data_IF_910181425796
#
_entry.id   IF_910181425796
#
_cell.length_a   1.000
_cell.length_b   1.000
_cell.length_c   1.000
_cell.angle_alpha   90.00
_cell.angle_beta   90.00
_cell.angle_gamma   90.00
#
_symmetry.space_group_name_H-M   'P 1'
#
loop_
_entity.id
_entity.type
_entity.pdbx_description
1 polymer ?
#
# COMPACT_ATOMS: atom_id res chain seq x y z
N UNK A 1 2.32 12.51 22.54
CA UNK A 1 3.27 12.09 21.86
C UNK A 1 4.11 11.00 23.22
N UNK A 2 4.08 11.55 23.99
CA UNK A 2 4.94 10.20 25.16
C UNK A 2 3.95 8.71 25.25
N UNK A 3 2.62 9.30 25.81
CA UNK A 3 1.74 8.23 25.91
C UNK A 3 1.90 7.04 24.63
N UNK A 4 1.91 7.58 23.41
CA UNK A 4 1.62 6.12 22.12
C UNK A 4 3.49 5.87 22.04
N UNK A 5 5.02 6.64 22.62
CA UNK A 5 6.15 5.94 22.68
C UNK A 5 6.32 5.45 23.70
N UNK A 6 5.75 5.55 24.85
CA UNK A 6 5.84 4.68 26.19
C UNK A 6 4.59 2.98 25.90
N UNK A 7 3.59 3.61 24.99
CA UNK A 7 2.77 1.72 24.40
C UNK A 7 3.80 1.32 23.69
N UNK A 8 4.33 1.96 22.51
CA UNK A 8 5.35 1.13 21.39
C UNK A 8 6.30 0.72 22.37
N UNK A 9 6.76 0.99 23.01
CA UNK A 9 8.06 0.47 24.06
C UNK A 9 7.55 -0.40 24.84
N UNK A 10 5.93 -0.53 25.93
CA UNK A 10 5.98 -1.79 26.32
C UNK A 10 5.67 -3.01 25.24
N UNK A 11 5.14 -2.73 24.24
CA UNK A 11 4.73 -3.62 22.83
C UNK A 11 6.29 -4.25 22.74
N UNK A 12 7.43 -3.14 22.52
CA UNK A 12 8.71 -3.84 22.41
C UNK A 12 9.19 -5.33 23.41
N UNK A 13 9.10 -4.45 24.58
CA UNK A 13 9.09 -5.34 25.96
C UNK A 13 7.90 -6.75 26.05
N UNK A 14 6.82 -6.68 25.60
CA UNK A 14 6.09 -7.88 25.39
C UNK A 14 6.47 -8.75 24.24
N UNK A 15 6.76 -8.32 23.17
CA UNK A 15 7.28 -9.04 21.17
C UNK A 15 8.58 -9.81 22.02
N UNK A 16 9.55 -9.08 22.43
CA UNK A 16 10.49 -9.58 23.14
C UNK A 16 10.72 -10.61 24.62
N UNK A 17 9.48 -10.47 25.14
CA UNK A 17 9.00 -11.65 26.48
C UNK A 17 8.80 -12.76 25.82
N UNK A 18 7.54 -12.19 24.93
CA UNK A 18 6.75 -13.44 24.44
C UNK A 18 7.46 -14.68 22.96
N UNK A 19 8.60 -14.06 22.66
CA UNK A 19 9.31 -15.03 21.08
C UNK A 19 10.83 -14.37 21.64
N UNK A 20 11.04 -15.00 22.60
CA UNK A 20 12.49 -15.45 23.42
C UNK A 20 13.01 -16.12 22.84
N UNK A 21 14.61 -16.01 22.16
CA UNK A 21 15.11 -14.83 22.38
C UNK A 21 15.24 -13.96 20.84
N UNK A 22 14.39 -14.25 19.73
CA UNK A 22 14.43 -13.43 19.07
C UNK A 22 13.82 -12.34 19.00
N UNK A 23 12.99 -12.10 19.51
CA UNK A 23 12.35 -11.17 19.62
C UNK A 23 12.76 -9.94 20.08
N UNK A 24 14.13 -9.82 20.99
CA UNK A 24 14.80 -9.16 21.29
C UNK A 24 15.45 -8.29 20.42
N UNK A 25 15.59 -8.80 19.06
CA UNK A 25 16.10 -8.20 17.71
C UNK A 25 15.46 -7.05 17.75
N UNK A 26 14.14 -6.64 18.05
CA UNK A 26 12.94 -5.34 18.06
C UNK A 26 13.74 -4.11 17.88
N UNK A 27 14.13 -4.36 19.31
CA UNK A 27 14.88 -3.23 19.77
C UNK A 27 16.19 -2.45 18.58
N UNK A 28 16.62 -3.18 18.52
CA UNK A 28 17.94 -2.35 17.86
C UNK A 28 17.46 -2.14 16.19
N UNK A 29 16.68 -3.19 15.32
CA UNK A 29 15.72 -2.47 14.51
C UNK A 29 15.08 -1.51 14.36
N UNK A 30 14.14 -0.90 15.81
CA UNK A 30 13.42 0.18 16.26
C UNK A 30 14.54 1.06 15.93
N UNK A 31 15.69 1.15 16.70
CA UNK A 31 16.62 2.36 16.79
C UNK A 31 17.21 2.85 15.75
N UNK A 32 17.53 1.78 14.96
CA UNK A 32 18.56 1.86 13.69
C UNK A 32 17.50 1.96 12.28
N UNK A 33 17.02 1.49 12.35
CA UNK A 33 16.14 1.22 10.98
C UNK A 33 14.56 1.82 11.22
N UNK A 34 13.85 1.78 12.15
CA UNK A 34 12.37 2.03 12.03
C UNK A 34 12.00 3.96 12.62
N UNK A 35 12.96 4.13 13.38
CA UNK A 35 12.89 5.63 14.31
C UNK A 35 13.40 6.50 13.09
N UNK A 36 14.65 6.07 11.87
CA UNK A 36 15.10 6.89 11.27
C UNK A 36 13.99 7.52 9.69
N UNK A 37 13.28 5.63 10.02
CA UNK A 37 12.37 5.74 8.43
C UNK A 37 11.10 6.61 8.70
N UNK A 38 10.45 6.75 10.17
CA UNK A 38 9.68 7.36 10.77
C UNK A 38 10.00 9.07 10.44
N UNK A 39 10.95 9.45 11.42
CA UNK A 39 11.31 10.69 11.08
C UNK A 39 11.97 10.90 9.34
N UNK A 40 12.27 10.21 8.77
CA UNK A 40 12.27 10.57 6.77
C UNK A 40 11.26 11.08 6.66
N UNK A 41 9.96 9.87 6.57
CA UNK A 41 8.63 10.30 6.32
C UNK A 41 7.91 11.71 7.16
N UNK A 42 7.98 11.65 7.93
CA UNK A 42 7.42 12.85 9.07
C UNK A 42 7.60 14.28 8.48
N UNK A 43 9.18 13.80 8.16
CA UNK A 43 9.56 15.15 7.57
C UNK A 43 9.49 15.74 6.34
N UNK A 44 8.56 14.96 5.45
CA UNK A 44 8.35 15.30 4.34
C UNK A 44 6.73 16.14 4.99
N UNK A 45 6.37 16.06 5.39
CA UNK A 45 5.47 17.15 6.06
C UNK A 45 5.71 18.37 6.12
N UNK A 46 4.85 19.46 5.52
CA UNK A 46 5.08 20.70 5.71
C UNK A 46 4.52 21.23 6.45
N UNK A 47 4.00 20.64 7.63
CA UNK A 47 3.04 21.83 9.12
C UNK A 47 3.90 20.89 10.17
N UNK A 48 4.21 21.65 10.66
CA UNK A 48 4.62 21.36 12.05
C UNK A 48 3.70 20.98 12.91
N UNK A 49 2.62 21.52 12.79
CA UNK A 49 1.48 21.78 13.50
C UNK A 49 1.03 20.21 13.42
N UNK A 50 1.33 19.30 12.54
CA UNK A 50 0.63 18.05 12.34
C UNK A 50 2.26 16.96 12.47
N UNK A 51 3.27 17.15 12.95
CA UNK A 51 4.56 16.37 13.80
C UNK A 51 3.92 15.69 14.50
N UNK A 52 3.29 16.17 16.02
CA UNK A 52 2.95 15.19 16.83
C UNK A 52 1.33 14.48 16.39
N UNK A 53 0.81 14.59 15.31
CA UNK A 53 0.17 13.65 15.39
C UNK A 53 0.97 12.41 14.37
N UNK A 54 1.29 12.68 14.00
CA UNK A 54 2.25 11.76 12.81
C UNK A 54 3.24 10.91 13.75
N UNK A 55 3.81 11.10 14.82
CA UNK A 55 4.71 10.35 15.05
C UNK A 55 3.60 9.78 16.20
N UNK A 56 2.56 10.11 16.87
CA UNK A 56 1.39 9.35 17.62
C UNK A 56 0.88 8.27 16.81
N UNK A 57 0.46 8.67 16.09
CA UNK A 57 -0.16 7.31 14.54
C UNK A 57 1.08 6.23 14.26
N UNK A 58 1.87 6.99 13.78
CA UNK A 58 3.25 5.94 13.11
C UNK A 58 3.27 4.81 14.31
N UNK A 59 3.84 5.40 15.94
CA UNK A 59 4.03 4.74 17.00
C UNK A 59 3.05 3.61 17.14
N UNK A 60 1.75 4.02 17.43
CA UNK A 60 0.76 3.06 17.61
C UNK A 60 0.10 2.58 16.28
N UNK A 61 0.78 2.59 15.19
CA UNK A 61 0.25 1.41 13.85
C UNK A 61 1.91 0.47 13.96
N UNK A 62 2.94 1.23 14.33
CA UNK A 62 3.74 0.13 14.87
C UNK A 62 3.47 -0.61 15.78
N UNK A 63 3.34 -0.54 16.88
CA UNK A 63 2.76 -1.17 18.10
C UNK A 63 1.85 -2.30 18.27
N UNK A 64 1.00 -2.18 17.09
CA UNK A 64 -0.51 -2.78 16.87
C UNK A 64 0.37 -4.13 16.01
N UNK A 65 1.11 -3.67 14.83
CA UNK A 65 1.65 -4.52 13.84
C UNK A 65 2.86 -5.36 14.47
N UNK A 66 3.75 -5.03 15.70
CA UNK A 66 4.47 -5.13 16.11
C UNK A 66 3.74 -6.73 16.88
N UNK A 67 3.10 -6.11 17.90
CA UNK A 67 1.97 -7.48 19.05
C UNK A 67 1.53 -8.75 17.96
N UNK A 68 0.78 -7.94 17.14
CA UNK A 68 0.50 -8.59 16.60
C UNK A 68 0.79 -9.82 15.24
N UNK A 69 2.10 -9.66 14.96
CA UNK A 69 2.85 -10.23 14.00
C UNK A 69 3.75 -11.10 15.54
N UNK A 70 3.98 -10.49 16.50
CA UNK A 70 4.90 -11.75 17.50
C UNK A 70 3.95 -12.44 17.55
N UNK A 71 2.47 -12.24 18.50
CA UNK A 71 1.46 -13.02 18.79
C UNK A 71 1.46 -14.11 18.02
N UNK A 72 1.37 -14.06 16.14
CA UNK A 72 1.16 -14.78 15.80
C UNK A 72 1.75 -16.00 15.30
N UNK A 73 3.46 -15.68 15.27
CA UNK A 73 4.57 -16.10 15.30
C UNK A 73 4.84 -17.29 16.76
N UNK A 74 4.20 -16.67 18.07
CA UNK A 74 4.72 -16.98 19.35
C UNK A 74 3.31 -18.47 18.89
N UNK A 75 2.07 -18.14 18.99
CA UNK A 75 0.79 -19.28 18.29
C UNK A 75 1.22 -20.31 17.06
N UNK A 76 2.22 -20.48 16.70
CA UNK A 76 2.44 -20.77 15.52
C UNK A 76 1.44 -20.82 14.08
N UNK A 77 1.27 -19.90 13.99
CA UNK A 77 -0.24 -19.24 13.20
C UNK A 77 0.84 -18.59 12.11
N UNK A 78 1.73 -18.16 12.24
CA UNK A 78 2.58 -17.77 11.11
C UNK A 78 2.32 -17.97 9.82
N UNK A 79 2.93 -20.02 9.38
CA UNK A 79 2.84 -20.52 8.59
C UNK A 79 1.24 -20.26 8.01
N UNK A 80 -0.01 -20.88 9.01
CA UNK A 80 -1.52 -20.93 8.33
C UNK A 80 -1.45 -19.19 7.42
N UNK A 81 -1.35 -17.88 8.34
CA UNK A 81 -1.87 -17.07 7.61
C UNK A 81 -0.54 -16.32 6.69
N UNK A 82 0.61 -16.24 6.34
CA UNK A 82 1.44 -15.89 5.55
C UNK A 82 2.53 -17.00 5.23
N UNK A 83 1.99 -18.07 4.53
CA UNK A 83 2.66 -18.85 3.70
C UNK A 83 4.12 -18.85 2.93
N UNK A 84 3.92 -17.26 2.12
CA UNK A 84 4.71 -16.66 1.44
C UNK A 84 5.83 -16.40 2.34
N UNK A 85 6.18 -15.90 3.54
CA UNK A 85 6.63 -15.45 4.82
C UNK A 85 7.84 -16.28 5.22
N UNK A 86 7.20 -17.88 5.29
CA UNK A 86 8.44 -19.14 5.23
C UNK A 86 8.82 -18.79 4.50
N UNK A 87 8.59 -18.90 2.72
CA UNK A 87 9.62 -18.66 1.46
C UNK A 87 10.42 -17.93 1.64
N UNK A 88 10.32 -16.18 2.05
CA UNK A 88 10.88 -15.35 2.22
C UNK A 88 12.12 -15.78 2.95
N UNK A 89 11.92 -16.10 4.41
CA UNK A 89 12.58 -16.68 5.32
C UNK A 89 13.72 -17.39 5.31
N UNK A 90 13.47 -18.58 4.49
CA UNK A 90 13.59 -19.90 4.05
C UNK A 90 15.04 -18.98 2.98
N UNK A 91 14.66 -18.64 2.03
CA UNK A 91 15.43 -18.05 0.63
C UNK A 91 16.24 -16.62 0.96
N UNK A 92 15.65 -16.35 1.83
CA UNK A 92 16.60 -14.93 2.61
C UNK A 92 17.90 -15.69 3.45
N UNK A 93 17.77 -16.33 3.65
CA UNK A 93 18.22 -16.90 4.85
C UNK A 93 19.71 -17.79 3.43
N UNK A 94 19.59 -18.55 2.99
CA UNK A 94 20.53 -19.33 1.53
C UNK A 94 21.29 -18.07 0.92
N UNK A 95 20.54 -16.85 0.69
CA UNK A 95 20.97 -16.03 0.11
C UNK A 95 22.08 -15.20 0.77
N UNK A 96 22.00 -14.97 2.69
CA UNK A 96 22.57 -14.39 3.40
C UNK A 96 23.91 -15.18 3.71
N UNK A 97 23.40 -16.41 3.85
CA UNK A 97 25.06 -17.69 3.98
C UNK A 97 25.98 -17.54 2.47
N UNK A 98 25.43 -17.47 1.72
CA UNK A 98 25.83 -16.69 0.11
C UNK A 98 26.80 -15.55 0.52
N UNK A 99 26.15 -14.72 1.18
CA UNK A 99 26.71 -13.42 1.42
C UNK A 99 28.19 -13.66 2.26
N UNK A 100 27.85 -14.21 3.08
CA UNK A 100 29.13 -14.81 3.77
C UNK A 100 29.92 -16.06 3.43
N UNK A 101 29.89 -16.20 2.35
CA UNK A 101 30.90 -16.96 1.94
C UNK A 101 30.75 -18.30 2.24
N UNK A 102 30.10 -18.41 3.18
CA UNK A 102 29.62 -19.88 3.86
C UNK A 102 29.00 -20.84 2.62
N UNK A 103 28.01 -20.32 1.93
CA UNK A 103 27.29 -21.43 0.83
C UNK A 103 27.29 -20.61 -0.81
N UNK A 104 28.51 -20.91 -1.65
CA UNK A 104 28.40 -21.02 -2.43
C UNK A 104 27.44 -20.92 -3.53
N UNK A 105 26.42 -20.00 -4.19
CA UNK A 105 25.83 -20.77 -5.03
C UNK A 105 26.11 -20.37 -6.73
N UNK A 106 26.15 -21.74 -7.55
CA UNK A 106 27.06 -21.40 -9.10
C UNK A 106 25.84 -21.66 -9.68
N UNK A 107 25.91 -21.31 -11.20
CA UNK A 107 25.02 -21.59 -11.95
C UNK A 107 25.03 -22.92 -12.48
N UNK A 108 25.84 -23.70 -12.31
CA UNK A 108 25.85 -24.74 -12.94
C UNK A 108 25.77 -25.88 -12.11
N UNK A 109 26.30 -25.93 -10.44
CA UNK A 109 25.44 -26.94 -9.46
C UNK A 109 24.77 -26.49 -9.11
N UNK A 110 24.53 -25.29 -8.65
CA UNK A 110 22.62 -24.60 -8.46
C UNK A 110 21.70 -24.15 -9.52
N UNK A 111 21.52 -24.74 -10.36
CA UNK A 111 20.80 -24.05 -11.81
C UNK A 111 19.50 -23.30 -11.08
N UNK A 112 18.65 -23.86 -9.99
CA UNK A 112 17.60 -23.46 -9.38
C UNK A 112 17.93 -22.14 -8.82
N UNK A 113 18.87 -22.25 -7.89
CA UNK A 113 18.66 -21.03 -6.87
C UNK A 113 19.44 -19.82 -7.40
N UNK A 114 20.34 -20.54 -8.14
CA UNK A 114 21.55 -19.51 -9.12
C UNK A 114 19.97 -18.24 -10.15
N UNK A 115 18.88 -19.06 -10.84
CA UNK A 115 17.81 -18.27 -11.49
C UNK A 115 17.44 -17.81 -10.37
N UNK A 116 16.90 -18.30 -9.14
CA UNK A 116 16.08 -17.42 -8.40
C UNK A 116 16.38 -16.21 -7.71
N UNK A 117 18.04 -16.16 -7.35
CA UNK A 117 18.57 -14.72 -6.96
C UNK A 117 19.07 -13.92 -8.01
N UNK A 118 19.41 -14.50 -9.18
CA UNK A 118 20.24 -13.81 -9.92
C UNK A 118 20.30 -13.51 -11.33
N UNK A 119 18.58 -13.86 -11.95
CA UNK A 119 18.06 -13.81 -12.65
C UNK A 119 16.79 -12.27 -12.98
N UNK A 120 16.58 -11.82 -11.73
CA UNK A 120 16.06 -10.71 -11.11
C UNK A 120 14.57 -10.83 -12.06
N UNK A 121 14.23 -12.06 -12.17
CA UNK A 121 12.98 -11.99 -12.99
C UNK A 121 11.70 -12.80 -12.08
N UNK A 122 10.69 -12.36 -12.23
CA UNK A 122 9.34 -12.97 -11.38
C UNK A 122 8.99 -11.94 -10.15
N UNK A 123 8.04 -12.63 -9.69
CA UNK A 123 7.55 -11.62 -8.39
C UNK A 123 8.06 -11.82 -7.39
N UNK A 124 8.54 -10.59 -6.90
CA UNK A 124 9.15 -10.76 -5.86
C UNK A 124 10.66 -10.51 -5.16
N UNK A 125 11.50 -11.22 -6.13
CA UNK A 125 13.13 -11.35 -5.75
C UNK A 125 13.83 -10.41 -4.96
N UNK A 126 13.42 -9.39 -4.99
CA UNK A 126 13.56 -7.76 -3.80
C UNK A 126 13.28 -8.27 -2.62
N UNK A 127 11.93 -9.47 -2.40
CA UNK A 127 12.22 -9.84 -0.84
C UNK A 127 13.25 -10.77 -0.59
N UNK A 128 13.82 -11.60 -1.08
CA UNK A 128 15.06 -12.36 -0.62
C UNK A 128 16.05 -11.41 -0.57
N UNK A 129 16.52 -10.60 -0.89
CA UNK A 129 17.58 -9.67 -0.81
C UNK A 129 17.39 -8.62 0.27
N UNK A 130 15.91 -8.22 0.77
CA UNK A 130 15.71 -7.30 1.88
C UNK A 130 16.27 -8.37 3.20
N UNK A 131 15.57 -9.48 2.97
CA UNK A 131 15.31 -10.70 4.13
C UNK A 131 17.22 -10.90 4.39
N UNK A 132 17.87 -11.20 3.51
CA UNK A 132 19.36 -11.57 2.91
C UNK A 132 20.48 -10.67 3.97
N UNK A 133 19.70 -9.23 3.26
CA UNK A 133 20.70 -8.10 4.31
C UNK A 133 20.25 -7.85 5.69
N UNK A 134 19.24 -8.15 5.91
CA UNK A 134 19.30 -8.19 7.67
C UNK A 134 19.34 -9.59 8.00
N UNK A 135 19.65 -10.74 7.40
CA UNK A 135 20.22 -11.81 8.36
C UNK A 135 21.22 -12.12 8.03
N UNK A 136 22.20 -11.31 7.34
CA UNK A 136 23.42 -11.07 7.37
C UNK A 136 24.03 -10.62 8.71
N UNK A 137 22.95 -9.96 9.27
CA UNK A 137 23.43 -9.39 10.23
C UNK A 137 23.21 -9.66 11.98
N UNK A 138 21.78 -10.59 11.73
CA UNK A 138 20.91 -10.63 12.89
C UNK A 138 20.91 -12.39 13.04
N UNK A 139 21.38 -12.79 11.78
CA UNK A 139 21.68 -14.40 11.52
C UNK A 139 19.68 -14.94 11.38
N UNK A 140 19.28 -16.36 10.81
CA UNK A 140 18.08 -16.43 10.73
C UNK A 140 17.05 -16.04 11.65
N UNK A 141 16.28 -15.12 11.68
CA UNK A 141 15.49 -14.48 12.55
C UNK A 141 14.14 -13.90 12.15
N UNK A 142 13.17 -14.80 12.13
CA UNK A 142 11.90 -14.57 11.28
C UNK A 142 11.13 -13.06 11.84
N UNK A 143 11.35 -13.36 13.33
CA UNK A 143 10.35 -12.16 14.31
C UNK A 143 11.24 -10.67 14.09
N UNK A 144 12.57 -10.59 13.28
CA UNK A 144 13.36 -9.50 13.13
C UNK A 144 12.35 -9.11 11.70
N UNK A 145 12.22 -10.11 10.49
CA UNK A 145 11.98 -9.68 9.48
C UNK A 145 10.45 -9.67 9.10
N UNK A 146 9.53 -10.06 10.13
CA UNK A 146 8.09 -9.24 10.53
C UNK A 146 8.73 -8.09 11.68
N UNK A 147 9.24 -7.35 11.50
CA UNK A 147 9.00 -6.15 12.84
C UNK A 147 9.67 -5.10 11.29
N UNK A 148 10.71 -5.64 10.79
CA UNK A 148 11.10 -4.72 9.44
C UNK A 148 10.23 -4.12 8.40
N UNK A 149 9.62 -5.12 8.62
CA UNK A 149 8.01 -5.25 7.22
C UNK A 149 6.91 -4.50 8.11
N UNK A 150 6.73 -4.83 9.45
CA UNK A 150 5.91 -4.02 10.56
C UNK A 150 5.99 -2.39 10.15
N UNK A 151 7.42 -1.83 10.47
CA UNK A 151 8.23 -0.56 10.66
C UNK A 151 7.74 0.00 9.56
N UNK A 152 8.16 -0.42 8.32
CA UNK A 152 7.20 -0.10 6.91
C UNK A 152 6.32 0.39 6.60
N UNK A 153 5.66 -0.42 6.88
CA UNK A 153 3.81 -1.09 6.48
C UNK A 153 3.27 0.11 7.86
N UNK A 154 3.77 0.25 9.19
CA UNK A 154 3.16 1.67 9.83
C UNK A 154 3.83 3.11 9.24
N UNK A 155 4.68 2.90 8.52
CA UNK A 155 5.51 4.64 7.93
C UNK A 155 4.24 4.87 6.89
N UNK A 156 3.66 3.93 5.92
CA UNK A 156 2.55 3.83 4.81
C UNK A 156 1.49 4.80 5.71
N UNK A 157 0.84 5.13 6.85
CA UNK A 157 -0.36 6.08 7.56
C UNK A 157 0.28 7.09 7.61
N UNK A 158 1.45 7.77 7.86
CA UNK A 158 2.00 9.04 8.21
C UNK A 158 2.16 9.65 5.74
N UNK A 159 2.58 8.32 5.75
CA UNK A 159 2.84 8.85 4.37
C UNK A 159 1.53 9.12 3.49
N UNK A 160 0.46 8.30 3.64
CA UNK A 160 -1.38 8.78 3.46
C UNK A 160 -1.80 10.26 4.00
N UNK A 161 -1.54 10.56 5.03
CA UNK A 161 -1.86 11.74 5.50
C UNK A 161 -0.92 12.90 5.19
N UNK A 162 0.16 12.67 4.81
CA UNK A 162 0.72 13.95 3.51
C UNK A 162 0.14 13.98 2.61
N UNK A 163 0.28 13.09 2.26
CA UNK A 163 0.06 12.83 0.21
C UNK A 163 -1.63 13.17 0.79
N UNK A 164 -3.17 12.75 1.40
CA UNK A 164 -4.11 13.91 1.59
C UNK A 164 -4.34 14.88 1.83
N UNK A 165 -3.43 15.31 2.52
CA UNK A 165 -3.57 16.62 3.23
C UNK A 165 -2.58 17.80 1.91
N UNK A 166 -1.81 17.44 1.19
CA UNK A 166 -1.13 17.69 0.22
C UNK A 166 -2.33 18.19 -1.13
N UNK A 167 -3.07 17.36 -1.27
CA UNK A 167 -4.48 16.90 -1.78
C UNK A 167 -5.41 18.03 -1.95
N UNK A 168 -6.31 17.97 -0.64
CA UNK A 168 -7.38 18.78 -0.18
C UNK A 168 -6.87 19.72 0.93
N UNK A 169 -6.08 19.81 1.49
CA UNK A 169 -5.59 21.01 2.53
C UNK A 169 -6.51 20.48 3.58
N UNK A 170 -7.36 20.13 3.69
CA UNK A 170 -8.21 19.48 5.18
C UNK A 170 -7.16 18.71 5.74
N UNK A 171 -7.39 18.90 7.11
CA UNK A 171 -6.83 17.89 8.08
C UNK A 171 -7.40 16.92 8.69
N UNK A 172 -8.97 17.20 8.67
CA UNK A 172 -9.63 16.04 9.10
C UNK A 172 -9.75 14.72 8.15
N UNK A 173 -9.79 15.33 6.50
CA UNK A 173 -9.39 14.25 5.58
C UNK A 173 -8.26 13.43 6.02
N UNK A 174 -7.20 14.09 5.94
CA UNK A 174 -5.93 13.57 6.49
C UNK A 174 -5.67 12.75 7.17
N UNK A 175 -6.30 13.16 8.86
CA UNK A 175 -6.43 12.34 10.12
C UNK A 175 -6.82 10.95 9.73
N UNK A 176 -8.26 11.11 8.78
CA UNK A 176 -9.36 9.59 8.74
C UNK A 176 -8.39 8.76 8.10
N UNK A 177 -8.18 9.29 6.70
CA UNK A 177 -7.54 8.40 5.75
C UNK A 177 -6.45 7.96 6.37
N UNK A 178 -5.34 8.54 7.51
CA UNK A 178 -4.32 8.01 7.90
C UNK A 178 -4.59 6.81 8.79
N UNK A 179 -5.68 7.16 9.66
CA UNK A 179 -5.97 6.27 10.82
C UNK A 179 -6.84 5.08 9.99
N UNK A 180 -7.74 5.40 8.72
CA UNK A 180 -7.82 3.72 8.45
C UNK A 180 -6.49 2.98 7.54
N UNK A 181 -5.90 3.79 7.03
CA UNK A 181 -4.40 2.76 6.83
C UNK A 181 -4.18 2.57 8.44
N UNK A 182 -3.66 3.30 9.05
CA UNK A 182 -2.94 2.61 10.12
C UNK A 182 -3.77 1.40 10.80
N UNK A 183 -4.77 1.50 11.11
CA UNK A 183 -5.92 0.45 12.08
C UNK A 183 -6.56 -0.45 10.57
N UNK A 184 -6.50 -0.56 9.68
CA UNK A 184 -7.49 -1.80 8.82
C UNK A 184 -7.13 -2.89 9.52
N UNK A 185 -7.69 -3.57 9.80
CA UNK A 185 -6.95 -5.31 10.46
C UNK A 185 -6.52 -5.92 8.87
N UNK A 186 -6.99 -5.94 7.75
CA UNK A 186 -6.65 -6.00 6.44
C UNK A 186 -4.80 -5.76 6.43
N UNK A 187 -4.74 -4.28 6.66
CA UNK A 187 -3.68 -3.91 6.46
C UNK A 187 -2.76 -4.36 7.34
N UNK A 188 -2.86 -4.45 8.44
CA UNK A 188 -2.14 -4.93 10.09
C UNK A 188 -1.67 -6.14 9.71
N UNK A 189 -2.77 -7.12 9.31
CA UNK A 189 -2.24 -8.37 8.64
C UNK A 189 -1.49 -8.80 7.42
N UNK A 190 -1.25 -7.90 6.40
CA UNK A 190 -0.54 -7.90 5.26
C UNK A 190 0.85 -7.06 5.61
N UNK A 191 0.84 -6.42 6.68
CA UNK A 191 2.00 -5.63 6.70
C UNK A 191 2.54 -6.19 8.81
N UNK A 192 2.70 -6.80 8.93
CA UNK A 192 2.62 -7.35 9.93
C UNK A 192 3.78 -8.87 10.00
N UNK A 193 4.12 -9.48 8.64
CA UNK A 193 4.69 -10.31 8.60
C UNK A 193 5.49 -10.18 7.56
N UNK A 194 7.04 -10.68 7.25
CA UNK A 194 7.87 -10.52 6.43
C UNK A 194 7.24 -10.98 5.14
N UNK A 195 6.37 -10.05 4.61
CA UNK A 195 5.61 -9.80 3.38
C UNK A 195 5.63 -8.41 2.19
N UNK A 196 5.98 -8.34 1.32
CA UNK A 196 6.10 -7.50 0.43
C UNK A 196 5.03 -6.33 0.39
N UNK A 197 4.05 -6.85 0.87
CA UNK A 197 2.51 -5.69 0.83
C UNK A 197 2.24 -4.59 1.49
N UNK A 198 2.82 -4.55 2.53
CA UNK A 198 3.15 -3.07 3.77
C UNK A 198 4.43 -2.28 2.78
N UNK A 199 5.72 -2.87 2.56
CA UNK A 199 6.37 -2.64 1.50
C UNK A 199 5.86 -1.55 0.63
N UNK A 200 4.80 -2.40 -0.33
CA UNK A 200 4.67 -2.28 -2.03
C UNK A 200 3.40 -0.32 -1.27
N UNK A 201 2.67 -0.90 -0.35
CA UNK A 201 2.13 0.11 -0.36
C UNK A 201 2.84 1.31 0.57
N UNK A 202 3.54 1.20 1.13
CA UNK A 202 4.55 2.36 1.13
C UNK A 202 5.02 3.26 0.25
N UNK A 203 5.55 2.57 -0.60
CA UNK A 203 6.35 2.80 -1.76
C UNK A 203 5.41 3.62 -2.52
N UNK A 204 4.23 2.82 -2.71
CA UNK A 204 3.02 3.56 -3.77
C UNK A 204 3.04 4.73 -3.20
N UNK A 205 2.58 5.07 -1.88
CA UNK A 205 2.22 5.90 -1.47
C UNK A 205 3.11 7.29 -1.78
N UNK A 206 4.30 6.70 -1.47
CA UNK A 206 5.36 8.07 -1.46
C UNK A 206 5.36 8.09 -2.84
N UNK A 207 5.53 7.39 -3.87
CA UNK A 207 5.52 7.59 -5.25
C UNK A 207 4.29 8.11 -5.49
N UNK A 208 3.02 8.24 -5.14
CA UNK A 208 1.88 9.01 -5.26
C UNK A 208 2.36 10.70 -4.69
N UNK A 209 3.07 10.52 -3.64
CA UNK A 209 3.30 11.88 -2.82
C UNK A 209 4.67 12.90 -3.58
N UNK A 210 5.58 12.13 -4.00
CA UNK A 210 6.57 12.75 -5.25
C UNK A 210 6.11 13.32 -6.10
N UNK A 211 4.69 12.31 -7.22
CA UNK A 211 4.54 12.93 -8.33
C UNK A 211 3.68 14.10 -8.47
N UNK A 212 2.81 14.25 -7.13
CA UNK A 212 1.67 15.17 -6.49
C UNK A 212 2.62 16.23 -6.28
N UNK A 213 3.95 16.43 -5.89
CA UNK A 213 4.56 17.24 -5.30
C UNK A 213 5.49 17.79 -6.64
N UNK A 214 5.78 16.81 -7.53
CA UNK A 214 6.78 17.26 -8.44
C UNK A 214 6.07 18.48 -9.90
N UNK A 215 4.88 18.09 -9.91
CA UNK A 215 3.72 18.59 -10.53
C UNK A 215 3.78 20.11 -10.13
N UNK A 216 3.91 20.34 -8.63
CA UNK A 216 4.22 21.82 -8.02
C UNK A 216 5.51 22.55 -8.44
N UNK A 217 6.55 22.04 -8.05
CA UNK A 217 8.13 22.55 -7.87
C UNK A 217 8.60 21.35 -8.33
N UNK A 218 9.61 21.32 -9.02
CA UNK A 218 10.74 20.44 -9.49
C UNK A 218 11.89 20.72 -8.08
N UNK A 219 12.13 19.29 -7.60
CA UNK A 219 13.20 19.15 -6.67
C UNK A 219 13.95 17.72 -7.13
N UNK A 220 15.24 17.72 -6.82
CA UNK A 220 15.62 16.40 -7.11
C UNK A 220 15.50 15.61 -5.89
N UNK A 221 15.47 16.13 -5.03
CA UNK A 221 14.80 14.77 -3.86
C UNK A 221 13.74 14.14 -4.18
N UNK A 222 13.16 14.84 -4.72
CA UNK A 222 11.80 14.18 -5.08
C UNK A 222 11.63 13.69 -6.04
N UNK A 223 12.20 13.62 -6.82
CA UNK A 223 13.07 13.14 -8.18
C UNK A 223 13.57 11.60 -7.57
N UNK A 224 14.48 11.69 -6.91
CA UNK A 224 15.45 10.44 -6.43
C UNK A 224 14.84 9.48 -5.19
N UNK A 225 14.02 10.37 -4.30
CA UNK A 225 12.62 9.23 -3.71
C UNK A 225 11.68 8.55 -4.04
N UNK A 226 11.27 9.08 -6.04
CA UNK A 226 10.12 8.89 -6.69
C UNK A 226 11.48 7.84 -7.70
N UNK A 227 12.82 7.68 -7.82
CA UNK A 227 13.40 6.63 -8.56
C UNK A 227 13.30 5.73 -7.87
N UNK A 228 14.09 5.74 -6.17
CA UNK A 228 13.95 4.49 -5.21
C UNK A 228 12.65 3.46 -5.11
N UNK A 229 11.59 4.43 -5.04
CA UNK A 229 10.27 4.19 -4.82
C UNK A 229 9.79 2.98 -6.26
N UNK A 230 10.15 3.63 -7.08
CA UNK A 230 9.92 2.79 -8.63
C UNK A 230 10.64 1.53 -8.76
N UNK A 231 12.13 1.66 -7.98
CA UNK A 231 12.83 0.70 -8.60
C UNK A 231 12.28 -0.65 -7.11
N UNK A 232 12.06 -0.11 -5.89
CA UNK A 232 11.42 -1.12 -4.80
C UNK A 232 10.23 -1.54 -5.43
N UNK A 233 8.82 -0.71 -6.50
CA UNK A 233 8.00 -1.45 -6.64
C UNK A 233 8.31 -2.22 -7.56
N UNK A 234 8.92 -2.57 -8.67
CA UNK A 234 9.51 -3.31 -9.71
C UNK A 234 10.16 -4.48 -9.16
N UNK A 235 10.81 -4.27 -7.83
CA UNK A 235 11.80 -5.45 -7.75
C UNK A 235 10.73 -6.15 -6.97
N UNK A 236 9.68 -6.11 -6.51
CA UNK A 236 8.84 -6.34 -5.22
C UNK A 236 7.98 -7.28 -5.97
N UNK A 237 7.09 -6.30 -6.91
CA UNK A 237 5.76 -6.38 -7.54
C UNK A 237 5.83 -5.77 -9.08
N UNK A 238 6.87 -6.84 -10.11
CA UNK A 238 7.21 -6.03 -11.53
C UNK A 238 5.76 -5.76 -11.94
N UNK A 239 4.37 -6.71 -11.88
CA UNK A 239 3.47 -6.06 -12.47
C UNK A 239 2.70 -4.90 -12.42
N UNK A 240 2.73 -4.47 -11.32
CA UNK A 240 2.62 -3.02 -10.72
C UNK A 240 3.19 -1.72 -11.31
N UNK A 241 4.23 -1.68 -11.45
CA UNK A 241 5.24 -0.97 -11.80
C UNK A 241 4.59 -0.46 -12.92
N UNK A 242 4.21 -1.45 -14.01
CA UNK A 242 3.77 -0.74 -15.32
C UNK A 242 2.36 0.44 -15.29
N UNK A 243 1.67 -0.52 -14.09
CA UNK A 243 0.30 0.43 -13.75
C UNK A 243 0.61 1.95 -12.92
N UNK A 244 1.59 1.87 -12.48
CA UNK A 244 2.14 2.95 -11.76
C UNK A 244 3.21 3.91 -12.81
N UNK A 245 3.74 3.54 -13.38
CA UNK A 245 4.25 4.61 -15.03
C UNK A 245 3.35 5.05 -15.80
N UNK A 246 2.33 4.04 -16.05
CA UNK A 246 1.52 4.98 -16.76
C UNK A 246 0.00 5.95 -16.04
N UNK A 247 0.39 5.62 -14.27
CA UNK A 247 -0.44 6.77 -13.95
C UNK A 247 0.44 7.44 -14.00
N UNK A 248 1.28 7.84 -13.92
CA UNK A 248 2.68 8.81 -13.59
C UNK A 248 2.49 9.80 -14.97
N UNK A 249 2.54 9.07 -15.92
CA UNK A 249 3.10 9.38 -17.65
C UNK A 249 1.49 10.59 -17.59
N UNK A 250 0.56 10.15 -17.45
CA UNK A 250 -1.02 10.48 -17.71
C UNK A 250 -1.23 11.99 -16.85
N UNK A 251 -0.52 11.42 -15.81
CA UNK A 251 -0.90 12.62 -14.96
C UNK A 251 0.33 13.68 -15.21
N UNK A 252 1.72 13.48 -16.12
CA UNK A 252 2.40 14.66 -16.50
C UNK A 252 1.57 14.88 -17.53
N UNK A 253 1.16 14.26 -18.75
CA UNK A 253 0.70 14.63 -19.79
C UNK A 253 -0.51 15.41 -19.73
N UNK A 254 -1.53 15.27 -18.64
CA UNK A 254 -2.14 16.53 -18.32
C UNK A 254 -1.95 17.38 -17.85
N UNK A 255 -0.79 17.37 -16.31
CA UNK A 255 -0.30 18.37 -16.37
C UNK A 255 0.16 19.54 -16.97
N UNK A 256 0.40 19.37 -18.40
CA UNK A 256 0.95 19.79 -19.39
C UNK A 256 0.35 20.80 -20.36
N UNK A 257 -0.81 19.76 -20.47
CA UNK A 257 -1.70 20.87 -21.25
C UNK A 257 -2.83 21.48 -20.83
N UNK A 258 -2.49 21.82 -19.27
CA UNK A 258 -3.16 22.42 -18.65
C UNK A 258 -2.48 23.69 -17.91
N UNK A 259 -1.54 24.10 -18.66
CA UNK A 259 -1.05 25.29 -17.84
C UNK A 259 -0.45 26.18 -19.12
N UNK A 260 -1.29 27.45 -18.53
CA UNK A 260 -1.16 29.00 -19.65
C UNK A 260 0.45 29.04 -19.73
N UNK A 261 1.57 29.05 -18.49
CA UNK A 261 2.61 29.71 -19.15
C UNK A 261 3.77 28.92 -19.76
N UNK A 262 4.06 29.11 -20.90
CA UNK A 262 5.19 28.98 -21.94
C UNK A 262 6.24 28.59 -21.16
N UNK A 263 7.32 29.04 -19.92
CA UNK A 263 8.20 28.26 -19.18
C UNK A 263 7.38 27.11 -18.35
N UNK A 264 6.68 27.40 -17.93
CA UNK A 264 6.00 26.13 -16.66
C UNK A 264 6.20 24.98 -17.54
N UNK A 265 4.99 25.23 -19.19
CA UNK A 265 5.15 23.87 -19.77
C UNK A 265 6.18 23.53 -20.34
N UNK A 266 7.39 24.22 -20.50
CA UNK A 266 8.81 23.57 -21.00
C UNK A 266 9.32 22.64 -19.44
N UNK A 267 9.59 23.20 -18.86
CA UNK A 267 9.55 22.94 -17.53
C UNK A 267 9.00 21.16 -16.88
N UNK A 268 7.94 21.28 -16.70
CA UNK A 268 7.44 19.93 -17.02
C UNK A 268 7.49 18.64 -18.33
N UNK A 269 7.71 19.30 -18.96
CA UNK A 269 8.51 18.43 -20.69
C UNK A 269 9.79 17.93 -20.19
N UNK A 270 10.45 18.75 -19.88
CA UNK A 270 12.01 18.53 -19.07
C UNK A 270 12.10 17.26 -17.98
N UNK A 271 10.95 17.81 -17.44
CA UNK A 271 10.52 16.68 -16.37
C UNK A 271 10.03 15.40 -16.79
N UNK A 272 8.98 15.79 -17.38
CA UNK A 272 8.60 14.66 -18.19
C UNK A 272 9.65 13.20 -18.99
N UNK A 273 10.56 14.18 -19.76
CA UNK A 273 11.73 13.39 -20.05
C UNK A 273 11.98 12.60 -19.34
N UNK A 274 13.09 13.20 -18.45
CA UNK A 274 13.43 13.37 -17.09
C UNK A 274 13.06 11.65 -16.60
N UNK A 275 11.98 11.89 -16.10
CA UNK A 275 11.13 10.51 -15.37
C UNK A 275 11.04 9.26 -16.89
N UNK A 276 10.83 9.95 -18.03
CA UNK A 276 10.48 8.61 -19.25
C UNK A 276 11.74 7.88 -19.33
N UNK A 277 12.73 8.37 -19.20
CA UNK A 277 14.70 8.31 -19.25
C UNK A 277 14.96 7.42 -17.42
N UNK A 278 14.22 7.48 -16.89
CA UNK A 278 14.21 7.03 -15.19
C UNK A 278 13.70 5.53 -15.47
N UNK A 279 12.68 5.78 -15.76
CA UNK A 279 11.84 4.46 -16.50
C UNK A 279 12.08 3.50 -17.35
N UNK A 280 12.47 4.11 -18.39
CA UNK A 280 13.21 3.29 -19.04
C UNK A 280 14.56 2.41 -19.10
N UNK A 281 15.51 3.08 -18.41
CA UNK A 281 16.78 2.52 -17.11
C UNK A 281 16.80 1.59 -16.58
N UNK A 282 15.44 2.00 -15.48
CA UNK A 282 14.92 0.98 -14.39
C UNK A 282 14.13 -0.52 -15.30
N UNK A 283 13.82 -0.14 -16.33
CA UNK A 283 13.19 -1.61 -17.05
C UNK A 283 13.86 -2.36 -17.56
N UNK A 284 14.90 -1.51 -18.36
CA UNK A 284 15.70 -2.04 -19.16
C UNK A 284 17.10 -2.95 -18.37
N UNK A 285 17.00 -2.24 -17.05
CA UNK A 285 18.23 -2.81 -16.20
C UNK A 285 17.69 -4.53 -15.73
N UNK A 286 16.37 -4.82 -15.19
CA UNK A 286 15.71 -5.65 -14.80
C UNK A 286 14.96 -6.25 -15.57
N UNK A 287 15.56 -6.51 -16.97
CA UNK A 287 15.18 -7.42 -17.71
C UNK A 287 13.56 -7.52 -17.62
N UNK A 288 12.78 -6.13 -17.59
CA UNK A 288 11.56 -6.25 -17.96
C UNK A 288 10.81 -6.93 -19.33
N UNK A 289 11.47 -6.59 -20.30
CA UNK A 289 11.42 -7.14 -21.88
C UNK A 289 11.07 -8.67 -21.78
N UNK A 290 11.79 -9.28 -21.09
CA UNK A 290 11.61 -10.85 -20.93
C UNK A 290 10.83 -11.42 -19.76
N UNK A 291 10.51 -10.33 -18.48
CA UNK A 291 9.30 -11.00 -17.71
C UNK A 291 7.94 -10.09 -18.58
N UNK A 292 7.59 -9.51 -19.24
CA UNK A 292 6.54 -8.96 -20.55
C UNK A 292 6.19 -10.20 -21.50
N UNK A 293 7.43 -10.58 -21.96
CA UNK A 293 7.47 -12.00 -22.91
C UNK A 293 6.74 -13.15 -22.21
N UNK A 294 7.18 -13.32 -20.76
CA UNK A 294 7.32 -14.88 -20.18
C UNK A 294 5.54 -14.58 -19.94
N UNK A 295 5.27 -12.91 -18.92
CA UNK A 295 4.35 -13.17 -18.50
C UNK A 295 3.03 -12.16 -18.82
N UNK A 296 3.09 -11.74 -20.35
CA UNK A 296 2.10 -10.69 -20.84
C UNK A 296 0.52 -11.42 -21.75
N UNK A 297 0.90 -12.70 -22.00
CA UNK A 297 0.16 -13.18 -22.89
C UNK A 297 -1.23 -13.50 -22.32
N UNK A 298 -2.64 -13.92 -22.86
CA UNK A 298 -3.70 -13.73 -22.47
C UNK A 298 -3.37 -14.97 -21.99
N UNK A 299 -2.89 -15.95 -22.78
CA UNK A 299 -2.80 -17.52 -22.08
C UNK A 299 -2.17 -18.05 -20.88
N UNK A 300 -1.61 -17.42 -20.59
CA UNK A 300 -0.21 -16.82 -19.00
C UNK A 300 -1.43 -16.68 -18.19
N UNK A 301 -1.88 -15.30 -18.21
CA UNK A 301 -2.85 -14.69 -17.33
C UNK A 301 -4.70 -15.91 -17.41
N UNK A 302 -4.98 -16.48 -18.09
CA UNK A 302 -5.87 -16.97 -17.77
C UNK A 302 -5.08 -18.90 -17.17
N UNK A 303 -4.05 -18.83 -17.30
CA UNK A 303 -3.88 -20.25 -16.97
C UNK A 303 -3.21 -20.19 -15.27
N UNK A 304 -2.83 -18.73 -15.25
CA UNK A 304 -2.72 -18.49 -13.67
C UNK A 304 -3.99 -17.61 -12.59
N UNK A 305 -5.29 -17.77 -13.78
CA UNK A 305 -6.46 -17.37 -13.29
C UNK A 305 -6.69 -18.96 -12.70
N UNK A 306 -6.77 -19.50 -13.45
CA UNK A 306 -7.30 -21.49 -13.69
C UNK A 306 -6.54 -22.09 -12.61
N UNK A 307 -5.37 -21.77 -12.47
CA UNK A 307 -4.92 -22.32 -11.68
C UNK A 307 -5.08 -21.73 -9.88
N UNK A 308 -5.23 -20.07 -9.61
CA UNK A 308 -5.86 -19.83 -8.64
C UNK A 308 -7.21 -20.28 -8.18
N UNK A 309 -8.25 -20.78 -9.19
CA UNK A 309 -9.36 -20.79 -8.94
C UNK A 309 -9.60 -22.61 -8.75
N UNK A 310 -8.74 -23.49 -9.18
CA UNK A 310 -8.79 -24.72 -8.83
C UNK A 310 -7.73 -25.32 -7.57
N UNK A 311 -7.17 -24.32 -7.56
CA UNK A 311 -5.65 -24.90 -6.23
C UNK A 311 -6.47 -24.43 -4.38
N UNK A 312 -6.91 -23.39 -5.20
CA UNK A 312 -7.89 -22.49 -3.61
C UNK A 312 -8.92 -23.10 -3.34
N UNK A 313 -9.73 -23.63 -2.08
CA UNK A 313 -10.93 -23.75 -1.62
C UNK A 313 -11.77 -22.60 -2.00
N UNK A 314 -11.51 -21.67 -1.79
CA UNK A 314 -12.82 -20.38 -2.15
C UNK A 314 -12.10 -20.01 -3.95
N UNK A 315 -11.80 -20.51 -4.73
CA UNK A 315 -11.80 -20.35 -5.81
C UNK A 315 -13.41 -20.02 -6.50
N UNK A 316 -13.38 -19.35 -7.47
CA UNK A 316 -14.66 -18.78 -8.05
C UNK A 316 -14.10 -18.74 -10.04
N UNK A 317 -15.59 -19.22 -10.69
CA UNK A 317 -15.99 -19.25 -11.89
C UNK A 317 -14.58 -19.19 -12.85
N UNK A 318 -14.65 -20.31 -13.17
CA UNK A 318 -13.69 -20.56 -14.36
C UNK A 318 -14.71 -19.80 -16.32
N UNK A 319 -13.76 -18.81 -16.15
CA UNK A 319 -14.23 -18.17 -17.28
C UNK A 319 -12.85 -18.08 -18.54
N UNK A 320 -12.68 -18.64 -19.74
CA UNK A 320 -11.56 -18.24 -20.33
C UNK A 320 -11.60 -16.99 -20.54
N UNK A 321 -10.23 -15.82 -20.03
CA UNK A 321 -9.83 -14.95 -20.14
C UNK A 321 -8.78 -14.61 -21.18
N UNK A 322 -8.44 -15.75 -22.02
CA UNK A 322 -7.66 -15.82 -23.36
C UNK A 322 -8.39 -14.56 -24.66
N UNK A 323 -9.45 -14.42 -24.46
CA UNK A 323 -10.06 -13.60 -25.70
C UNK A 323 -10.74 -12.95 -24.60
N UNK A 324 -10.75 -11.45 -25.57
CA UNK A 324 -11.64 -10.45 -25.11
C UNK A 324 -13.05 -10.46 -25.02
N UNK A 325 -13.45 -11.30 -25.59
CA UNK A 325 -14.86 -11.29 -25.17
C UNK A 325 -14.62 -12.11 -23.52
N UNK A 326 -14.11 -12.93 -23.20
CA UNK A 326 -14.04 -13.55 -21.81
C UNK A 326 -13.71 -12.40 -20.22
N UNK A 327 -12.64 -11.44 -21.13
CA UNK A 327 -12.36 -10.02 -20.05
C UNK A 327 -13.31 -10.31 -20.39
N UNK A 328 -14.68 -9.34 -21.61
CA UNK A 328 -15.75 -8.29 -20.89
C UNK A 328 -16.83 -9.54 -20.27
N UNK A 329 -16.80 -10.09 -20.51
CA UNK A 329 -17.60 -10.74 -19.59
C UNK A 329 -17.30 -11.59 -18.14
N UNK A 330 -15.89 -11.47 -17.62
CA UNK A 330 -15.93 -11.96 -16.68
C UNK A 330 -15.49 -10.57 -15.29
N UNK A 331 -15.12 -9.21 -16.26
CA UNK A 331 -14.96 -7.63 -15.77
C UNK A 331 -16.17 -7.86 -14.56
N UNK A 332 -17.21 -7.71 -14.97
CA UNK A 332 -18.45 -7.52 -13.61
C UNK A 332 -18.02 -8.44 -12.57
N UNK A 333 -18.16 -9.53 -12.96
CA UNK A 333 -18.29 -10.50 -11.45
C UNK A 333 -16.12 -10.46 -11.18
N UNK A 334 -15.66 -10.24 -11.78
CA UNK A 334 -14.48 -10.10 -10.99
C UNK A 334 -14.67 -8.25 -10.04
N UNK A 335 -15.07 -7.45 -10.40
CA UNK A 335 -15.23 -6.34 -9.79
C UNK A 335 -16.29 -6.57 -8.52
N UNK A 336 -17.04 -7.27 -8.86
CA UNK A 336 -17.84 -7.84 -7.60
C UNK A 336 -17.07 -8.59 -6.33
N UNK A 337 -16.42 -9.32 -6.75
CA UNK A 337 -15.62 -10.21 -5.59
C UNK A 337 -14.83 -9.51 -5.06
N UNK A 338 -13.86 -8.46 -6.24
CA UNK A 338 -12.50 -7.68 -5.69
C UNK A 338 -13.34 -6.70 -4.38
N UNK A 339 -14.31 -6.15 -4.69
CA UNK A 339 -14.79 -4.98 -3.74
C UNK A 339 -15.58 -5.73 -2.78
N UNK A 340 -16.53 -6.64 -3.14
CA UNK A 340 -17.66 -6.89 -1.90
C UNK A 340 -17.28 -8.62 -1.02
N UNK A 341 -16.39 -9.44 -2.05
CA UNK A 341 -16.05 -10.62 -1.45
C UNK A 341 -14.76 -10.63 -0.25
N UNK A 342 -14.73 -11.41 0.81
CA UNK A 342 -15.81 -12.63 0.99
C UNK A 342 -17.26 -12.26 1.52
N UNK A 343 -17.96 -12.56 0.74
CA UNK A 343 -19.38 -12.67 1.38
C UNK A 343 -19.88 -13.50 2.98
N UNK A 344 -21.00 -13.17 3.56
CA UNK A 344 -21.17 -14.41 4.74
C UNK A 344 -20.87 -15.36 4.19
N UNK A 345 -21.71 -15.84 3.30
CA UNK A 345 -21.93 -17.19 3.31
C UNK A 345 -20.83 -17.72 2.50
N UNK A 346 -19.88 -17.22 2.53
CA UNK A 346 -18.33 -17.51 1.64
C UNK A 346 -17.39 -17.99 2.78
N UNK A 347 -17.98 -17.72 4.73
CA UNK A 347 -17.00 -17.95 5.09
C UNK A 347 -17.11 -19.54 5.17
N UNK A 348 -15.55 -20.13 4.97
CA UNK A 348 -15.14 -21.19 4.69
C UNK A 348 -13.74 -21.70 5.78
N UNK A 349 -13.67 -20.77 6.49
CA UNK A 349 -12.58 -21.13 7.12
C UNK A 349 -12.54 -19.72 8.48
N UNK A 350 -11.39 -20.13 9.02
CA UNK A 350 -11.45 -19.25 10.61
C UNK A 350 -10.48 -17.71 10.01
N UNK A 351 -9.47 -17.75 9.15
CA UNK A 351 -9.00 -16.88 7.94
C UNK A 351 -10.08 -15.66 7.40
N UNK A 352 -11.43 -17.00 6.66
CA UNK A 352 -12.41 -15.95 5.96
C UNK A 352 -13.00 -15.43 7.33
N UNK A 353 -13.45 -16.03 8.10
CA UNK A 353 -14.46 -15.23 9.26
C UNK A 353 -13.69 -14.15 10.09
N UNK A 354 -12.02 -14.06 10.32
CA UNK A 354 -11.63 -12.81 10.46
C UNK A 354 -11.70 -11.82 9.70
N UNK A 355 -11.76 -12.14 8.55
CA UNK A 355 -12.23 -10.63 7.28
C UNK A 355 -13.64 -10.07 7.55
N UNK A 356 -14.31 -10.73 8.34
CA UNK A 356 -15.77 -10.34 8.16
C UNK A 356 -16.25 -8.94 8.39
N UNK A 357 -15.83 -8.38 10.01
CA UNK A 357 -15.73 -7.16 10.80
C UNK A 357 -14.99 -6.46 9.77
N UNK A 358 -13.92 -6.40 9.18
CA UNK A 358 -13.49 -5.29 8.06
C UNK A 358 -14.45 -5.12 6.73
N UNK A 359 -14.77 -6.41 6.41
CA UNK A 359 -16.11 -6.81 4.86
C UNK A 359 -17.28 -5.83 5.51
N UNK A 360 -17.66 -5.56 6.06
CA UNK A 360 -19.00 -4.83 6.83
C UNK A 360 -18.48 -3.26 6.89
N UNK A 361 -17.46 -2.84 7.40
CA UNK A 361 -16.51 -1.38 7.47
C UNK A 361 -16.64 -1.41 6.26
N UNK A 362 -16.20 -2.27 5.40
CA UNK A 362 -16.03 -1.61 4.10
C UNK A 362 -17.22 -1.33 3.01
N UNK A 363 -17.84 -2.52 3.52
CA UNK A 363 -19.31 -1.91 2.46
C UNK A 363 -19.76 -0.64 3.23
N UNK A 364 -20.35 -0.42 4.30
CA UNK A 364 -20.57 0.85 5.43
C UNK A 364 -19.33 1.99 4.56
N UNK A 365 -19.10 2.25 4.31
CA UNK A 365 -17.40 2.72 3.95
C UNK A 365 -17.83 3.31 2.05
N UNK A 366 -18.38 2.13 1.23
CA UNK A 366 -18.96 2.49 -0.27
C UNK A 366 -19.45 3.72 -0.74
N UNK A 367 -20.94 4.20 0.32
CA UNK A 367 -21.31 5.00 -0.35
C UNK A 367 -20.33 6.60 -0.26
N UNK A 368 -19.45 6.80 1.19
CA UNK A 368 -18.61 7.43 1.38
C UNK A 368 -17.36 7.58 -0.12
N UNK A 369 -16.87 6.16 -0.16
CA UNK A 369 -15.92 6.44 -1.91
C UNK A 369 -16.42 6.96 -2.52
N UNK A 370 -17.67 6.16 -2.98
CA UNK A 370 -18.12 7.15 -4.38
C UNK A 370 -18.50 8.52 -4.39
N UNK A 371 -18.93 9.30 -2.92
CA UNK A 371 -19.37 10.56 -2.91
C UNK A 371 -17.94 11.14 -2.78
N UNK A 372 -16.44 10.68 -2.56
CA UNK A 372 -15.01 11.45 -2.20
C UNK A 372 -14.65 11.13 -3.80
N UNK A 373 -15.12 10.21 -4.40
CA UNK A 373 -14.33 9.85 -5.75
C UNK A 373 -15.17 10.89 -6.78
N UNK A 374 -16.38 11.33 -6.74
CA UNK A 374 -17.33 12.06 -7.21
C UNK A 374 -16.86 13.70 -7.47
N UNK A 375 -16.50 13.72 -6.12
CA UNK A 375 -16.20 15.27 -5.60
C UNK A 375 -14.29 15.44 -5.96
N UNK A 376 -14.14 14.69 -5.91
CA UNK A 376 -12.23 14.74 -6.17
C UNK A 376 -12.24 14.90 -7.78
N UNK A 377 -13.35 14.11 -8.73
CA UNK A 377 -13.35 14.11 -10.06
C UNK A 377 -13.91 15.79 -10.21
N UNK A 378 -14.71 16.28 -9.78
CA UNK A 378 -15.42 17.65 -9.90
C UNK A 378 -14.50 18.93 -9.59
N UNK A 379 -13.75 18.26 -8.75
CA UNK A 379 -12.83 19.71 -8.03
C UNK A 379 -11.47 19.64 -8.07
N UNK A 380 -10.90 18.26 -8.12
CA UNK A 380 -9.49 17.97 -7.92
C UNK A 380 -8.82 17.64 -8.53
N UNK A 381 -9.74 17.15 -9.87
CA UNK A 381 -8.73 16.02 -10.57
C UNK A 381 -7.56 16.10 -10.99
N UNK A 382 -6.79 17.28 -11.13
CA UNK A 382 -5.55 17.22 -11.73
C UNK A 382 -4.50 16.72 -10.67
N UNK A 383 -5.07 16.70 -9.25
CA UNK A 383 -4.23 16.38 -8.26
C UNK A 383 -4.86 14.92 -7.62
N UNK A 384 -6.01 14.43 -8.24
CA UNK A 384 -6.25 13.17 -7.57
C UNK A 384 -5.67 12.26 -8.88
N UNK A 385 -5.62 12.55 -10.58
CA UNK A 385 -5.59 11.67 -11.06
C UNK A 385 -4.63 10.46 -11.64
N UNK A 386 -3.55 10.96 -10.77
CA UNK A 386 -2.25 9.76 -10.77
C UNK A 386 -3.14 8.77 -10.20
N UNK A 387 -3.83 9.01 -8.77
CA UNK A 387 -4.29 8.22 -7.84
C UNK A 387 -5.56 7.42 -8.20
N UNK A 388 -6.43 8.28 -8.83
CA UNK A 388 -7.53 7.53 -9.48
C UNK A 388 -7.05 6.69 -11.08
N UNK A 389 -6.27 7.28 -11.55
CA UNK A 389 -5.29 6.25 -12.79
C UNK A 389 -5.10 4.78 -12.36
N UNK A 390 -4.12 4.97 -11.25
CA UNK A 390 -3.44 3.91 -10.47
C UNK A 390 -4.40 2.83 -10.01
N UNK A 391 -5.61 3.38 -9.18
CA UNK A 391 -6.70 3.21 -8.48
C UNK A 391 -7.71 2.21 -9.58
N UNK A 392 -7.65 2.34 -11.03
CA UNK A 392 -8.63 2.32 -11.76
C UNK A 392 -7.80 0.73 -12.51
N UNK A 393 -6.45 1.25 -13.09
CA UNK A 393 -5.77 0.03 -13.75
C UNK A 393 -5.55 -1.42 -12.51
N UNK A 394 -5.29 -0.58 -11.33
CA UNK A 394 -5.17 -1.78 -10.52
C UNK A 394 -6.34 -2.59 -10.29
N UNK A 395 -7.48 -2.08 -10.24
CA UNK A 395 -8.90 -2.46 -10.19
C UNK A 395 -9.33 -3.14 -11.20
N UNK A 396 -9.16 -2.83 -12.45
CA UNK A 396 -9.24 -3.70 -13.35
C UNK A 396 -8.54 -5.06 -13.72
N UNK A 397 -6.75 -4.50 -13.45
CA UNK A 397 -5.50 -5.98 -13.89
C UNK A 397 -6.36 -6.79 -12.63
N UNK A 398 -6.73 -6.34 -11.64
CA UNK A 398 -6.59 -7.01 -10.78
C UNK A 398 -8.54 -8.13 -10.47
N UNK A 399 -9.64 -7.67 -11.30
CA UNK A 399 -10.44 -7.98 -11.19
C UNK A 399 -10.49 -9.37 -12.37
N UNK A 400 -10.00 -8.79 -13.52
CA UNK A 400 -9.44 -10.31 -14.50
C UNK A 400 -8.55 -10.96 -14.35
N UNK A 401 -7.41 -10.49 -13.15
CA UNK A 401 -6.53 -11.59 -12.94
C UNK A 401 -7.12 -12.74 -11.62
N UNK A 402 -7.90 -12.03 -11.00
CA UNK A 402 -8.26 -12.91 -9.45
C UNK A 402 -9.34 -14.06 -9.91
N UNK A 403 -8.56 -15.45 -9.55
CA UNK A 403 -9.52 -16.59 -9.55
C UNK A 403 -9.78 -16.99 -8.13
N UNK A 404 -8.62 -16.65 -7.33
CA UNK A 404 -9.24 -16.74 -5.66
C UNK A 404 -9.72 -15.29 -4.92
N UNK A 405 -10.72 -15.92 -3.91
CA UNK A 405 -11.19 -14.93 -2.76
C UNK A 405 -10.26 -14.10 -2.06
N UNK A 406 -9.74 -15.30 -1.32
CA UNK A 406 -8.52 -15.01 -0.44
C UNK A 406 -7.16 -14.45 -1.14
N UNK A 407 -6.64 -14.46 -2.29
CA UNK A 407 -5.91 -13.47 -3.01
C UNK A 407 -6.35 -12.33 -3.06
N UNK A 408 -7.83 -12.12 -3.57
CA UNK A 408 -8.53 -10.83 -4.06
C UNK A 408 -8.74 -10.29 -2.81
N UNK A 409 -9.35 -10.81 -1.99
CA UNK A 409 -8.63 -9.81 -0.42
C UNK A 409 -7.69 -8.96 -0.10
N UNK A 410 -6.14 -9.66 0.24
CA UNK A 410 -5.13 -9.64 0.35
C UNK A 410 -4.81 -8.13 -0.82
N UNK A 411 -4.85 -8.34 -2.14
CA UNK A 411 -4.41 -7.23 -3.59
C UNK A 411 -5.47 -6.26 -3.10
N UNK A 412 -6.53 -6.92 -2.59
CA UNK A 412 -7.70 -5.14 -2.80
C UNK A 412 -6.96 -4.22 -1.52
N UNK A 413 -6.28 -4.63 -0.64
CA UNK A 413 -5.70 -3.58 0.63
C UNK A 413 -4.61 -2.85 -0.18
N UNK A 414 -3.68 -3.09 -1.29
CA UNK A 414 -3.58 -2.07 -2.45
C UNK A 414 -4.03 -0.42 -2.60
N UNK A 415 -5.45 -1.08 -2.98
CA UNK A 415 -6.21 -0.14 -3.62
C UNK A 415 -7.20 0.71 -2.81
N UNK A 416 -7.13 -0.34 -1.64
CA UNK A 416 -8.10 0.54 -0.41
C UNK A 416 -7.54 1.30 0.03
N UNK A 417 -6.12 1.53 0.61
CA UNK A 417 -5.08 2.69 1.15
C UNK A 417 -5.42 3.60 0.62
N UNK A 418 -5.08 3.69 -1.30
CA UNK A 418 -6.15 5.26 -1.68
C UNK A 418 -7.67 5.20 -2.11
N UNK A 419 -8.28 4.52 -1.68
CA UNK A 419 -9.59 4.51 -1.63
C UNK A 419 -9.98 5.33 -0.29
N UNK A 420 -8.89 4.70 0.77
CA UNK A 420 -9.24 5.69 2.28
C UNK A 420 -8.99 6.84 2.35
N UNK A 421 -8.56 7.58 0.96
CA UNK A 421 -8.44 8.59 1.09
C UNK A 421 -9.62 9.66 0.51
N UNK A 422 -10.58 9.09 -0.55
CA UNK A 422 -11.84 9.22 -1.16
C UNK A 422 -12.90 9.19 0.03
N UNK A 423 -12.72 7.98 0.89
CA UNK A 423 -13.70 7.74 2.12
C UNK A 423 -13.67 8.78 2.81
N UNK A 424 -12.29 9.66 3.28
CA UNK A 424 -12.21 10.07 4.64
C UNK A 424 -12.92 11.58 3.34
N UNK A 425 -12.30 12.18 2.60
CA UNK A 425 -13.31 13.28 1.75
C UNK A 425 -14.87 13.01 1.86
N UNK A 426 -15.82 11.68 0.82
CA UNK A 426 -16.74 12.02 1.48
C UNK A 426 -17.58 11.64 2.57
N UNK A 427 -17.10 11.22 3.69
CA UNK A 427 -17.40 11.25 4.99
C UNK A 427 -17.25 12.18 5.68
N UNK A 428 -16.05 13.83 5.64
CA UNK A 428 -16.30 14.85 6.01
C UNK A 428 -16.79 15.90 5.42
N UNK A 429 -17.27 15.74 3.80
CA UNK A 429 -18.65 16.17 3.28
C UNK A 429 -19.35 15.88 3.75
N UNK A 430 -20.21 14.83 3.89
CA UNK A 430 -21.44 14.42 4.64
C UNK A 430 -21.55 15.20 6.30
N UNK A 431 -20.00 15.23 6.79
CA UNK A 431 -20.52 15.66 8.46
C UNK A 431 -20.61 17.27 8.20
N UNK A 432 -19.78 17.94 7.59
CA UNK A 432 -19.69 19.31 7.02
C UNK A 432 -20.89 20.07 6.82
N UNK A 433 -21.62 19.40 5.63
CA UNK A 433 -23.01 19.78 5.53
C UNK A 433 -23.99 19.71 6.44
N UNK A 434 -24.37 18.31 7.08
CA UNK A 434 -24.85 18.39 8.77
C UNK A 434 -24.45 19.69 9.55
N UNK A 435 -23.21 19.93 9.25
CA UNK A 435 -23.05 20.60 10.65
C UNK A 435 -23.83 22.23 9.90
N UNK A 436 -23.50 22.50 8.91
CA UNK A 436 -23.61 23.09 8.21
C UNK A 436 -25.46 23.84 8.26
N UNK A 437 -25.91 22.40 7.90
CA UNK A 437 -27.61 22.69 8.43
C UNK A 437 -27.82 22.58 9.64
N UNK A 438 -27.70 22.22 10.27
CA UNK A 438 -27.96 22.61 11.50
C UNK A 438 -27.35 23.97 12.46
N UNK A 439 -26.29 24.60 12.06
CA UNK A 439 -25.90 26.29 12.43
C UNK A 439 -26.62 26.85 11.67
N UNK A 440 -27.65 26.69 10.44
CA UNK A 440 -28.55 27.60 9.66
C UNK A 440 -29.96 27.35 10.74
N UNK A 441 -30.23 26.01 11.36
CA UNK A 441 -31.20 25.93 12.02
C UNK A 441 -30.90 26.94 13.29
N UNK A 442 -30.14 26.60 14.01
CA UNK A 442 -29.64 27.16 15.73
C UNK A 442 -29.91 28.57 14.59
N UNK A 443 -29.28 29.27 13.92
CA UNK A 443 -29.46 30.82 13.61
C UNK A 443 -30.66 31.44 13.20
N UNK A 444 -31.33 30.61 12.68
CA UNK A 444 -32.79 30.90 12.55
C UNK A 444 -34.22 30.75 13.59
N UNK A 445 -33.85 29.50 14.77
CA UNK A 445 -33.96 29.66 15.82
C UNK A 445 -33.72 31.02 17.28
N UNK A 446 -32.50 31.05 16.64
CA UNK A 446 -32.54 32.44 17.57
C UNK A 446 -32.42 34.12 17.11
N UNK A 447 -33.13 33.93 15.47
CA UNK A 447 -33.67 35.23 15.16
C UNK A 447 -35.13 35.32 15.73
N UNK A 448 -35.61 33.95 15.52
CA UNK A 448 -36.91 33.87 15.75
C UNK A 448 -37.43 34.38 17.27
N UNK A 449 -36.62 33.91 18.32
CA UNK A 449 -36.02 34.09 19.60
C UNK A 449 -36.00 35.52 19.90
N UNK A 450 -35.28 36.30 19.02
CA UNK A 450 -35.02 37.76 19.13
C UNK A 450 -36.12 38.33 18.62
N UNK A 451 -36.70 38.04 17.62
CA UNK A 451 -37.86 38.30 17.53
C UNK A 451 -39.00 38.52 18.43
N UNK A 452 -39.60 37.63 18.58
CA UNK A 452 -40.60 37.73 19.85
C UNK A 452 -40.59 38.15 21.24
N UNK A 453 -38.45 38.37 21.70
CA UNK A 453 -38.26 39.43 22.69
C UNK A 453 -38.59 40.83 22.23
N UNK A 454 -38.64 40.90 20.99
CA UNK A 454 -38.88 42.55 20.96
C UNK A 454 -40.26 43.02 20.60
N UNK A 455 -40.89 41.77 21.25
CA UNK A 455 -42.34 42.32 20.91
C UNK A 455 -43.32 42.06 22.46
N UNK A 456 -42.63 41.20 22.95
CA UNK A 456 -42.96 41.18 24.51
C UNK A 456 -42.02 42.64 25.12
#
# INVERSE_FOLDING_TARGET
>A
MRASFIILILSLLFVSFITFPEGVLSFPIFFIFSLPLAFLTIRLSNDKSDEEFLWKIYFLALSARAVFGALFYYLDLWDYFAPDATTYNNFGYILSEYFKGNFPIRRESDPVLYHRFFSFSGSGWGMYYIVAFLYFFTGQNPVAGNFLCASIGAAAAPAVYILAKDIYRNSKVAKIASLLVAFMPGFINWSSFMLKDGIIIFLLAISMLMVNRLQRAFNPLYLTVLGFSLFGIVALRFYIFPMTVMAIVATFLIGITTEASKSTVLKKIVLFLIIGILITYIGASIGIHEDIQKYGTLERLNNARLDQARTAASGFEEVDVSTAEGIVTILPVGLLYLFLAPFPWQITSIRAALTQPEMVAWWLMIPFLIRGMVYSFRHRLKETMAIMIFTLMLTVGYAIFQGNIGTAYRQRTQIQVFHFIFVAVGWVLTKEKKENEAALLALQQARIMRQFQRQA
#
